data_IF_908296986950
#
_entry.id   IF_908296986950
#
_cell.length_a   1.000
_cell.length_b   1.000
_cell.length_c   1.000
_cell.angle_alpha   90.00
_cell.angle_beta   90.00
_cell.angle_gamma   90.00
#
_symmetry.space_group_name_H-M   'P 1'
#
loop_
_entity.id
_entity.type
_entity.pdbx_description
1 polymer ?
#
# COMPACT_ATOMS: atom_id res chain seq x y z
N UNK A 1 -6.17 -22.09 -24.00
CA UNK A 1 -6.27 -22.28 -23.10
C UNK A 1 -5.32 -21.47 -22.12
N UNK A 2 -4.30 -21.14 -22.37
CA UNK A 2 -3.55 -19.97 -21.42
C UNK A 2 -4.26 -18.83 -21.22
N UNK A 3 -5.08 -18.07 -22.37
CA UNK A 3 -6.00 -16.96 -22.13
C UNK A 3 -7.20 -16.64 -21.47
N UNK A 4 -7.78 -17.97 -21.30
CA UNK A 4 -8.55 -18.50 -20.58
C UNK A 4 -8.47 -18.02 -18.88
N UNK A 5 -7.45 -18.41 -18.73
CA UNK A 5 -7.34 -18.72 -16.88
C UNK A 5 -6.60 -17.31 -16.72
N UNK A 6 -5.73 -16.58 -17.64
CA UNK A 6 -5.29 -15.23 -17.30
C UNK A 6 -6.62 -14.42 -17.26
N UNK A 7 -7.41 -14.23 -18.21
CA UNK A 7 -8.63 -13.79 -17.71
C UNK A 7 -9.47 -13.62 -16.78
N UNK A 8 -9.76 -14.96 -16.35
CA UNK A 8 -10.21 -15.92 -14.79
C UNK A 8 -9.65 -15.09 -13.54
N UNK A 9 -8.27 -14.84 -14.07
CA UNK A 9 -7.14 -14.65 -12.65
C UNK A 9 -7.54 -12.71 -12.55
N UNK A 10 -7.12 -12.47 -13.65
CA UNK A 10 -7.78 -11.10 -13.69
C UNK A 10 -9.22 -10.39 -13.30
N UNK A 11 -10.10 -11.12 -13.53
CA UNK A 11 -11.64 -10.88 -13.17
C UNK A 11 -11.52 -11.17 -11.15
N UNK A 12 -10.83 -11.92 -11.02
CA UNK A 12 -10.88 -12.39 -9.85
C UNK A 12 -10.59 -11.62 -8.58
N UNK A 13 -9.20 -10.98 -9.18
CA UNK A 13 -8.19 -9.81 -8.57
C UNK A 13 -9.35 -8.73 -8.77
N UNK A 14 -9.52 -8.17 -9.81
CA UNK A 14 -10.81 -7.20 -9.82
C UNK A 14 -11.77 -6.95 -9.05
N UNK A 15 -12.27 -8.36 -8.93
CA UNK A 15 -13.52 -8.30 -7.86
C UNK A 15 -13.16 -8.39 -6.71
N UNK A 16 -12.10 -8.75 -6.34
CA UNK A 16 -11.26 -8.52 -4.41
C UNK A 16 -10.97 -7.07 -4.58
N UNK A 17 -11.02 -6.36 -5.57
CA UNK A 17 -10.22 -5.12 -5.17
C UNK A 17 -8.65 -4.86 -5.41
N UNK A 18 -7.88 -5.58 -6.28
CA UNK A 18 -6.57 -5.45 -6.17
C UNK A 18 -5.96 -4.72 -7.33
N UNK A 19 -7.15 -4.50 -8.33
CA UNK A 19 -6.81 -4.06 -10.03
C UNK A 19 -6.94 -2.42 -8.86
N UNK A 20 -6.43 -1.72 -9.29
CA UNK A 20 -6.74 -0.29 -9.01
C UNK A 20 -7.14 0.84 -10.33
N UNK A 21 -8.68 0.96 -10.17
CA UNK A 21 -9.37 1.52 -11.31
C UNK A 21 -9.30 3.08 -11.55
N UNK A 22 -9.02 3.67 -10.54
CA UNK A 22 -8.68 5.51 -10.49
C UNK A 22 -7.21 5.97 -11.25
N UNK A 23 -7.54 6.34 -12.41
CA UNK A 23 -6.32 6.86 -12.67
C UNK A 23 -5.20 7.85 -12.25
N UNK A 24 -6.28 8.29 -11.17
CA UNK A 24 -5.52 9.79 -9.82
C UNK A 24 -4.62 8.69 -9.08
N UNK A 25 -4.68 7.51 -8.75
CA UNK A 25 -4.00 6.78 -7.58
C UNK A 25 -2.57 6.10 -8.14
N UNK A 26 -1.88 6.79 -7.72
CA UNK A 26 0.01 7.22 -7.97
C UNK A 26 0.59 5.93 -7.28
N UNK A 27 -0.37 5.13 -5.93
CA UNK A 27 0.43 4.17 -5.21
C UNK A 27 -0.43 3.70 -4.02
N UNK A 28 0.21 2.90 -3.20
CA UNK A 28 -0.38 2.65 -1.73
C UNK A 28 0.99 2.43 -0.89
N UNK A 29 0.15 3.26 -0.03
CA UNK A 29 1.40 3.24 1.25
C UNK A 29 1.00 2.25 2.67
N UNK A 30 1.72 1.82 3.20
CA UNK A 30 1.66 1.27 4.62
C UNK A 30 1.52 1.81 5.70
N UNK A 31 0.26 1.97 6.24
CA UNK A 31 0.39 2.80 7.48
C UNK A 31 -0.51 2.46 8.30
N UNK A 32 0.55 2.04 9.50
CA UNK A 32 0.26 1.52 10.89
C UNK A 32 -0.22 2.59 11.35
N UNK A 33 -1.23 1.88 11.48
CA UNK A 33 -1.96 2.84 12.59
C UNK A 33 -2.31 2.44 14.13
N UNK A 34 -1.62 1.91 14.82
CA UNK A 34 -0.98 2.18 16.23
C UNK A 34 -0.05 3.22 16.80
N UNK A 35 0.85 2.78 15.74
CA UNK A 35 1.87 4.27 15.80
C UNK A 35 1.90 5.41 15.61
N UNK A 36 0.70 5.17 14.32
CA UNK A 36 -0.15 6.81 13.38
C UNK A 36 1.57 6.73 12.72
N UNK A 37 2.17 6.07 11.63
CA UNK A 37 3.27 6.11 11.05
C UNK A 37 3.58 5.67 9.99
N UNK A 38 4.13 5.88 8.54
CA UNK A 38 4.45 4.84 7.34
C UNK A 38 5.53 3.93 7.26
N UNK A 39 5.47 3.10 7.34
CA UNK A 39 6.53 2.05 6.74
C UNK A 39 7.26 2.37 5.88
N UNK A 40 8.61 2.59 5.46
CA UNK A 40 9.59 2.51 4.62
C UNK A 40 10.22 1.32 3.85
N UNK A 41 9.41 -0.07 4.78
CA UNK A 41 10.24 -1.25 4.46
C UNK A 41 11.87 -1.42 4.39
N UNK A 42 12.70 -0.11 4.55
CA UNK A 42 14.29 -0.09 5.45
C UNK A 42 14.46 -0.13 6.33
N UNK A 43 15.21 -1.12 6.67
CA UNK A 43 16.05 -1.89 7.92
C UNK A 43 16.82 -0.94 8.62
N UNK A 44 16.84 -0.86 9.40
CA UNK A 44 18.16 0.16 10.71
C UNK A 44 19.27 -0.89 10.68
N UNK A 45 20.46 -0.38 11.33
CA UNK A 45 21.73 -1.17 12.08
C UNK A 45 21.26 -2.21 12.48
N UNK A 46 20.10 -2.28 13.23
CA UNK A 46 19.99 -3.34 13.96
C UNK A 46 18.73 -4.38 13.17
N UNK A 47 18.45 -4.16 12.29
CA UNK A 47 17.23 -5.10 11.10
C UNK A 47 15.79 -4.73 11.34
N UNK A 48 15.62 -4.11 11.77
CA UNK A 48 14.15 -3.43 12.55
C UNK A 48 13.73 -2.41 10.71
N UNK A 49 12.56 -2.61 10.93
CA UNK A 49 12.02 -1.65 10.16
C UNK A 49 11.66 -0.32 10.44
N UNK A 50 12.07 0.64 9.60
CA UNK A 50 11.99 2.07 9.44
C UNK A 50 10.83 2.68 9.42
N UNK A 51 10.10 3.75 10.40
CA UNK A 51 9.11 4.30 10.11
C UNK A 51 8.93 6.10 10.37
N UNK A 52 8.18 6.27 9.05
CA UNK A 52 8.16 7.56 8.87
C UNK A 52 6.96 8.35 9.48
N UNK A 53 7.16 9.78 9.97
CA UNK A 53 5.81 10.67 9.94
C UNK A 53 5.62 11.04 8.93
N UNK A 54 6.11 11.03 7.87
CA UNK A 54 6.14 12.26 6.39
C UNK A 54 5.78 10.62 5.75
N UNK A 55 4.75 11.05 4.44
CA UNK A 55 4.42 10.43 3.72
C UNK A 55 5.34 10.07 2.38
N UNK A 56 6.19 11.12 2.69
CA UNK A 56 7.11 11.56 1.48
C UNK A 56 8.16 10.29 1.35
N UNK A 57 8.66 10.26 2.60
CA UNK A 57 9.56 9.16 2.72
C UNK A 57 8.96 7.89 3.06
N UNK A 58 7.81 7.13 2.99
CA UNK A 58 6.67 6.45 2.72
C UNK A 58 7.52 5.20 1.56
N UNK A 59 7.52 3.71 1.95
CA UNK A 59 7.45 2.53 1.10
C UNK A 59 5.77 3.29 0.21
N UNK A 60 6.23 3.26 -1.17
CA UNK A 60 5.29 3.54 -2.44
C UNK A 60 5.41 2.04 -3.03
N UNK A 61 4.16 1.32 -3.14
CA UNK A 61 3.68 0.46 -3.47
C UNK A 61 3.07 0.61 -4.56
N UNK A 62 3.31 0.14 -5.86
CA UNK A 62 2.74 0.07 -7.15
C UNK A 62 1.35 -0.55 -7.86
N UNK A 63 0.74 -1.45 -6.41
CA UNK A 63 -0.50 -1.52 -6.58
C UNK A 63 -0.38 -1.98 -4.84
N UNK A 64 -2.36 -2.41 -5.23
CA UNK A 64 -3.08 -2.76 -3.76
C UNK A 64 -2.33 -4.02 -3.63
N UNK A 65 -2.14 -5.01 -4.56
CA UNK A 65 -1.84 -6.35 -3.82
C UNK A 65 -0.33 -6.45 -3.68
N UNK A 66 0.83 -5.88 -4.40
CA UNK A 66 1.79 -5.75 -3.99
C UNK A 66 1.88 -5.52 -2.94
N UNK A 67 1.34 -4.03 -1.74
CA UNK A 67 1.63 -3.21 -0.68
C UNK A 67 0.97 -4.59 0.58
N UNK A 68 -0.13 -5.27 -0.22
CA UNK A 68 -0.87 -6.24 0.72
C UNK A 68 0.19 -7.33 1.09
N UNK A 69 0.92 -7.93 0.25
CA UNK A 69 1.92 -8.65 0.09
C UNK A 69 3.25 -8.35 0.86
N UNK A 70 3.76 -6.87 0.83
CA UNK A 70 4.54 -5.96 1.75
C UNK A 70 4.44 -6.46 2.65
N UNK A 71 3.06 -6.22 3.53
CA UNK A 71 2.71 -6.14 5.30
C UNK A 71 3.41 -7.49 5.54
N UNK A 72 3.62 -9.04 4.91
CA UNK A 72 3.75 -9.99 5.18
C UNK A 72 6.03 -9.84 5.94
N UNK A 73 6.46 -8.85 5.47
CA UNK A 73 7.77 -8.52 5.63
C UNK A 73 8.22 -7.77 6.65
N UNK A 74 6.96 -7.18 7.32
CA UNK A 74 7.06 -6.53 8.65
C UNK A 74 6.52 -7.00 10.03
N UNK A 75 7.77 -6.94 11.03
CA UNK A 75 7.35 -7.83 12.29
C UNK A 75 6.15 -7.62 12.99
N UNK A 76 5.85 -9.14 13.81
CA UNK A 76 4.57 -8.57 14.63
C UNK A 76 5.00 -7.75 15.81
N UNK A 77 4.48 -7.00 16.13
CA UNK A 77 2.50 -7.13 16.03
C UNK A 77 2.25 -6.04 14.72
N UNK A 78 3.17 -5.47 14.31
CA UNK A 78 3.03 -4.10 12.97
C UNK A 78 2.64 -4.63 11.87
N UNK A 79 2.56 -6.02 11.39
CA UNK A 79 2.19 -6.63 10.03
C UNK A 79 0.46 -6.61 10.71
N UNK A 80 0.20 -6.63 11.84
CA UNK A 80 -1.69 -6.60 12.13
C UNK A 80 -1.75 -5.19 12.52
N UNK A 81 -1.92 -3.97 12.40
CA UNK A 81 -1.88 -3.18 12.52
C UNK A 81 -1.61 -2.23 11.51
N UNK A 82 -1.24 -2.84 9.99
CA UNK A 82 -1.23 -1.63 8.93
C UNK A 82 -2.42 -1.68 8.18
N UNK A 83 -3.10 -0.20 7.35
CA UNK A 83 -3.96 0.17 6.65
C UNK A 83 -2.87 0.19 5.20
N UNK A 84 -3.57 -0.59 4.56
CA UNK A 84 -2.81 -0.38 2.68
C UNK A 84 -3.62 0.92 2.55
N UNK A 85 -3.38 2.24 2.41
CA UNK A 85 -3.95 3.61 1.60
C UNK A 85 -3.75 3.82 0.43
N UNK A 86 -4.51 3.86 -0.29
CA UNK A 86 -4.14 5.07 -1.77
C UNK A 86 -3.30 6.25 -1.57
N UNK A 87 -2.75 6.99 -2.24
CA UNK A 87 -2.02 7.79 -2.54
C UNK A 87 -1.99 8.32 -3.97
N UNK A 88 -2.45 9.79 -3.64
CA UNK A 88 -2.45 10.77 -5.16
C UNK A 88 -1.52 11.98 -4.85
N UNK A 89 -1.05 11.82 -6.29
CA UNK A 89 -0.50 13.17 -5.78
C UNK A 89 -0.82 14.50 -6.44
N UNK A 90 -0.89 15.72 -5.66
CA UNK A 90 -1.51 17.20 -5.51
C UNK A 90 -0.10 18.01 -5.84
N UNK A 91 -0.86 18.46 -7.03
CA UNK A 91 0.25 19.94 -7.51
C UNK A 91 1.03 20.78 -6.63
N UNK A 92 0.23 21.29 -5.24
CA UNK A 92 0.91 22.00 -4.13
C UNK A 92 1.64 21.16 -3.20
N UNK A 93 0.84 20.34 -2.56
CA UNK A 93 1.19 19.60 -1.24
C UNK A 93 1.80 18.46 -1.47
N UNK A 94 2.17 17.92 -2.87
CA UNK A 94 2.75 16.66 -2.94
C UNK A 94 1.98 15.14 -2.79
N UNK A 95 2.50 14.35 -2.23
CA UNK A 95 1.59 12.85 -2.15
C UNK A 95 0.57 13.18 -1.11
N UNK A 96 -0.72 12.81 -1.17
CA UNK A 96 -1.92 13.20 0.07
C UNK A 96 -2.49 11.71 0.35
N UNK A 97 -2.78 11.09 1.24
CA UNK A 97 -3.93 9.62 1.05
C UNK A 97 -4.98 10.22 0.21
N UNK A 98 -5.71 9.46 -0.47
CA UNK A 98 -6.48 9.51 -1.13
C UNK A 98 -7.60 9.08 -0.01
N UNK A 99 -8.78 10.00 -0.14
CA UNK A 99 -9.74 10.18 1.28
C UNK A 99 -10.91 8.94 0.33
N UNK A 100 -10.15 7.74 1.42
CA UNK A 100 -11.40 6.64 1.28
C UNK A 100 -12.55 6.79 1.44
N UNK A 101 -13.90 7.12 1.35
CA UNK A 101 -15.28 6.59 1.65
C UNK A 101 -14.95 5.56 2.00
N UNK A 102 -15.49 5.22 3.34
CA UNK A 102 -15.62 4.17 4.31
C UNK A 102 -17.08 3.81 3.63
N UNK A 103 -17.93 3.18 3.19
CA UNK A 103 -18.77 3.07 3.01
C UNK A 103 -19.02 1.62 3.97
#
# INVERSE_FOLDING_TARGET
>A
MKNKKLKRLQKELDTLGFIEKDPDVVGYVLFNTRNRRFATLDENEFGMVIYADDIEEAYLATSRFSALMDIGFLPEPDQFNIAVIPVIENPVFGLILKKTVLN
#
